data_IF_849451858634
#
_entry.id   IF_849451858634
#
_cell.length_a   1.000
_cell.length_b   1.000
_cell.length_c   1.000
_cell.angle_alpha   90.00
_cell.angle_beta   90.00
_cell.angle_gamma   90.00
#
_symmetry.space_group_name_H-M   'P 1'
#
loop_
_entity.id
_entity.type
_entity.pdbx_description
1 polymer ?
#
# COMPACT_ATOMS: atom_id res chain seq x y z
N UNK A 1 12.84 5.62 -26.17
CA UNK A 1 11.43 5.50 -25.42
C UNK A 1 12.04 4.60 -23.98
N UNK A 2 11.96 5.15 -22.76
CA UNK A 2 11.50 4.18 -21.51
C UNK A 2 10.49 3.75 -21.73
N UNK A 3 10.18 2.14 -21.84
CA UNK A 3 8.81 1.59 -21.51
C UNK A 3 8.49 1.59 -19.79
N UNK A 4 7.62 1.90 -19.85
CA UNK A 4 6.76 1.49 -18.39
C UNK A 4 7.48 0.79 -16.99
N UNK A 5 8.11 2.04 -16.11
CA UNK A 5 7.87 1.19 -14.99
C UNK A 5 7.16 0.56 -14.39
N UNK A 6 6.86 -0.96 -13.74
CA UNK A 6 5.74 -1.99 -14.11
C UNK A 6 5.43 -1.26 -12.80
N UNK A 7 3.71 -1.00 -12.64
CA UNK A 7 3.05 -0.90 -11.85
C UNK A 7 3.08 -1.96 -10.70
N UNK A 8 3.10 -0.77 -9.24
CA UNK A 8 3.63 -1.48 -8.21
C UNK A 8 2.45 -0.61 -6.81
N UNK A 9 1.57 -1.34 -6.48
CA UNK A 9 0.66 -0.97 -5.03
C UNK A 9 1.63 -1.06 -4.08
N UNK A 10 1.70 -0.34 -3.09
CA UNK A 10 2.15 0.32 -1.92
C UNK A 10 0.95 -0.38 -0.46
N UNK A 11 1.26 -1.47 -0.38
CA UNK A 11 0.38 -2.05 0.84
C UNK A 11 0.67 -1.61 2.33
N UNK A 12 -0.13 -1.21 3.40
CA UNK A 12 -0.03 -1.11 4.64
C UNK A 12 -0.40 -1.66 5.81
N UNK A 13 0.09 -2.15 6.72
CA UNK A 13 -0.53 -3.26 7.80
C UNK A 13 0.06 -3.07 9.19
N UNK A 14 -1.08 -2.90 9.73
CA UNK A 14 -0.80 -2.22 11.22
C UNK A 14 -0.85 -0.91 11.29
N UNK A 15 -1.87 -0.54 12.68
CA UNK A 15 -0.88 0.94 12.82
C UNK A 15 0.41 1.60 13.56
N UNK A 16 1.01 2.42 13.82
CA UNK A 16 1.47 2.73 14.13
C UNK A 16 1.77 4.19 15.10
N UNK A 17 2.33 4.69 15.88
CA UNK A 17 2.28 6.14 16.06
C UNK A 17 3.60 6.72 15.62
N UNK A 18 3.35 8.04 15.52
CA UNK A 18 4.04 8.81 15.05
C UNK A 18 5.40 9.12 15.61
N UNK A 19 5.34 9.06 17.02
CA UNK A 19 6.42 9.07 18.01
C UNK A 19 7.41 7.94 17.50
N UNK A 20 7.07 6.73 16.87
CA UNK A 20 7.88 5.80 16.76
C UNK A 20 7.90 5.47 15.33
N UNK A 21 7.92 6.34 14.58
CA UNK A 21 7.86 6.70 12.85
C UNK A 21 9.14 7.72 12.89
N UNK A 22 9.98 7.35 11.66
CA UNK A 22 10.70 8.61 11.38
C UNK A 22 10.44 9.73 10.76
N UNK A 23 10.80 10.83 10.57
CA UNK A 23 10.25 12.44 9.86
C UNK A 23 10.05 12.13 8.75
N UNK A 24 10.97 11.39 7.41
CA UNK A 24 10.24 11.21 6.51
C UNK A 24 9.09 10.14 6.28
N UNK A 25 9.04 9.09 6.96
CA UNK A 25 8.02 8.20 6.87
C UNK A 25 6.62 9.08 7.37
N UNK A 26 6.58 9.29 7.95
CA UNK A 26 5.77 10.38 8.05
C UNK A 26 5.31 11.70 7.68
N UNK A 27 5.99 12.05 7.08
CA UNK A 27 6.00 12.96 5.90
C UNK A 27 5.15 12.14 4.31
N UNK A 28 5.81 10.94 4.13
CA UNK A 28 5.51 10.34 3.10
C UNK A 28 3.70 9.99 3.25
N UNK A 29 3.73 9.26 4.58
CA UNK A 29 1.66 8.83 4.77
C UNK A 29 1.24 10.20 5.11
N UNK A 30 1.65 11.11 5.34
CA UNK A 30 0.78 12.51 5.22
C UNK A 30 0.46 13.43 3.68
N UNK A 31 1.28 12.82 3.13
CA UNK A 31 1.21 13.55 1.39
C UNK A 31 0.40 12.56 0.66
N UNK A 32 0.37 11.45 1.12
CA UNK A 32 -0.60 10.55 0.43
C UNK A 32 -2.16 10.10 1.49
N UNK A 33 -2.12 11.18 2.05
CA UNK A 33 -3.89 11.57 2.84
C UNK A 33 -3.85 10.28 3.92
N UNK A 34 -2.68 9.25 3.78
CA UNK A 34 -3.22 7.88 4.79
C UNK A 34 -2.51 7.72 6.27
N UNK A 35 -3.27 7.06 6.85
CA UNK A 35 -2.95 6.80 7.91
C UNK A 35 -1.73 5.84 8.47
N UNK A 36 -0.81 6.22 9.11
CA UNK A 36 0.05 6.12 9.80
C UNK A 36 0.29 4.30 9.72
N UNK A 37 1.68 3.66 8.70
CA UNK A 37 1.31 2.26 8.86
C UNK A 37 2.50 1.76 9.61
N UNK A 38 2.41 -0.07 10.55
CA UNK A 38 3.36 -0.39 11.15
C UNK A 38 4.56 -0.92 9.73
N UNK A 39 4.07 -1.93 8.90
CA UNK A 39 4.57 -2.35 7.60
C UNK A 39 4.38 -1.62 6.53
N UNK A 40 4.77 -1.50 5.16
CA UNK A 40 4.63 -1.20 4.23
C UNK A 40 5.38 -2.14 2.88
N UNK A 41 4.88 -2.53 2.21
CA UNK A 41 5.56 -3.63 1.28
C UNK A 41 4.84 -3.40 -0.15
N UNK A 42 5.44 -3.32 -0.99
CA UNK A 42 4.99 -3.14 -2.80
C UNK A 42 4.37 -4.41 -3.02
N UNK A 43 3.74 -4.55 -4.06
CA UNK A 43 3.00 -5.77 -4.91
C UNK A 43 3.16 -5.05 -6.25
N UNK A 44 4.11 -5.88 -7.13
CA UNK A 44 4.08 -5.58 -8.55
C UNK A 44 2.09 -6.17 -8.88
N UNK A 45 1.85 -5.37 -9.80
CA UNK A 45 0.62 -5.64 -10.49
C UNK A 45 0.77 -5.87 -11.64
N UNK A 46 -0.53 -5.46 -12.45
CA UNK A 46 -0.71 -5.45 -13.72
C UNK A 46 -1.17 -3.93 -14.06
N UNK A 47 -1.38 -3.10 -14.67
CA UNK A 47 -1.58 -1.71 -15.60
C UNK A 47 -3.13 -1.65 -14.66
N UNK A 48 -3.76 -2.67 -15.45
CA UNK A 48 -5.50 -2.31 -14.93
C UNK A 48 -5.85 -2.93 -13.48
N UNK A 49 -4.90 -3.24 -12.30
CA UNK A 49 -5.02 -3.53 -11.58
C UNK A 49 -4.84 -2.80 -10.11
N UNK A 50 -4.28 -1.58 -10.37
CA UNK A 50 -3.89 -0.66 -9.49
C UNK A 50 -5.07 -0.33 -8.44
N UNK A 51 -4.89 -0.06 -7.29
CA UNK A 51 -5.87 0.72 -6.68
C UNK A 51 -5.36 1.95 -6.54
N UNK A 52 -6.36 2.82 -6.25
CA UNK A 52 -6.31 4.21 -5.72
C UNK A 52 -5.96 4.24 -4.45
N UNK A 53 -4.98 5.34 -4.02
CA UNK A 53 -4.45 5.30 -2.56
C UNK A 53 -5.38 5.85 -1.57
N UNK A 54 -5.13 5.02 -0.62
CA UNK A 54 -5.72 4.86 0.40
C UNK A 54 -6.92 3.58 0.87
N UNK A 55 -7.34 2.96 -0.45
CA UNK A 55 -8.18 2.01 -0.57
C UNK A 55 -7.90 0.71 0.47
N UNK A 56 -8.93 0.85 1.03
CA UNK A 56 -9.09 -0.28 2.20
C UNK A 56 -9.32 -1.98 1.96
N UNK A 57 -8.02 -2.68 1.93
CA UNK A 57 -8.15 -4.41 1.84
C UNK A 57 -8.57 -4.90 2.81
N UNK A 58 -9.89 -5.84 2.53
CA UNK A 58 -9.81 -6.83 3.66
C UNK A 58 -10.02 -7.92 3.47
N UNK A 59 -10.29 -9.25 4.38
CA UNK A 59 -10.52 -10.42 3.85
C UNK A 59 -11.52 -10.81 2.56
N UNK A 60 -12.36 -9.71 2.26
CA UNK A 60 -13.18 -10.12 1.66
C UNK A 60 -13.08 -10.10 -0.12
N UNK A 61 -11.34 -9.43 -0.40
CA UNK A 61 -10.64 -9.75 -1.38
C UNK A 61 -9.95 -10.92 -1.83
N UNK A 62 -10.69 -11.77 -1.11
CA UNK A 62 -10.24 -13.16 -1.48
C UNK A 62 -11.56 -13.89 -1.76
N UNK A 63 -11.66 -15.21 -2.39
CA UNK A 63 -12.49 -15.88 -2.58
C UNK A 63 -12.41 -17.22 -1.80
N UNK A 64 -13.26 -17.66 -1.37
CA UNK A 64 -12.97 -18.85 -0.30
C UNK A 64 -12.69 -20.20 -1.41
N UNK A 65 -11.22 -21.32 -1.11
CA UNK A 65 -11.33 -22.22 -1.96
C UNK A 65 -10.02 -21.24 -2.93
N UNK A 66 -9.85 -19.65 -3.21
CA UNK A 66 -8.64 -19.55 -3.50
C UNK A 66 -7.41 -19.65 -3.16
N UNK A 67 -6.61 -21.03 -4.06
CA UNK A 67 -4.92 -20.66 -3.45
C UNK A 67 -4.25 -19.89 -3.46
N UNK A 68 -3.73 -18.84 -2.74
CA UNK A 68 -2.97 -17.68 -2.58
C UNK A 68 -1.15 -18.02 -2.01
#
# INVERSE_FOLDING_TARGET
>A
MLKCMSPVDFIGAGQKKEKHLTKPEVGHFREQGVPLKRKVKEFPVIEGALLPDGTQITVRHFVPGQSI
#
